data_IF_451798586681
#
_entry.id   IF_451798586681
#
_cell.length_a   1.000
_cell.length_b   1.000
_cell.length_c   1.000
_cell.angle_alpha   90.00
_cell.angle_beta   90.00
_cell.angle_gamma   90.00
#
_symmetry.space_group_name_H-M   'P 1'
#
loop_
_entity.id
_entity.type
_entity.pdbx_description
1 polymer ?
#
# COMPACT_ATOMS: atom_id res chain seq x y z
N UNK A 1 -0.74 -54.76 -101.88
CA UNK A 1 0.33 -54.38 -100.48
C UNK A 1 1.69 -54.93 -100.91
N UNK A 2 2.60 -54.09 -99.65
CA UNK A 2 2.32 -53.00 -98.91
C UNK A 2 2.96 -52.11 -99.41
N UNK A 3 3.80 -51.37 -99.16
CA UNK A 3 3.05 -50.20 -97.53
C UNK A 3 2.69 -48.70 -98.25
N UNK A 4 1.64 -48.13 -97.53
CA UNK A 4 1.87 -46.04 -97.76
C UNK A 4 2.96 -45.55 -96.76
N UNK A 5 3.60 -45.00 -97.17
CA UNK A 5 5.15 -44.32 -96.70
C UNK A 5 4.29 -43.36 -95.53
N UNK A 6 3.91 -43.71 -94.37
CA UNK A 6 3.42 -42.52 -93.50
C UNK A 6 4.05 -41.13 -93.43
N UNK A 7 3.28 -40.31 -94.23
CA UNK A 7 4.12 -38.89 -94.25
C UNK A 7 4.47 -38.44 -92.51
N UNK A 8 6.11 -37.88 -92.59
CA UNK A 8 6.15 -37.12 -91.42
C UNK A 8 5.68 -35.93 -91.02
N UNK A 9 5.16 -35.35 -92.36
CA UNK A 9 5.00 -34.01 -92.66
C UNK A 9 3.93 -33.43 -91.87
N UNK A 10 3.31 -34.37 -91.06
CA UNK A 10 2.29 -33.57 -89.68
C UNK A 10 2.93 -32.99 -88.54
N UNK A 11 4.05 -33.50 -88.92
CA UNK A 11 4.63 -32.59 -87.64
C UNK A 11 5.31 -31.17 -87.85
N UNK A 12 5.37 -30.68 -89.02
CA UNK A 12 5.36 -29.44 -89.93
C UNK A 12 4.93 -28.26 -90.01
N UNK A 13 3.60 -28.38 -89.68
CA UNK A 13 2.99 -27.35 -90.46
C UNK A 13 2.76 -26.77 -88.91
N UNK A 14 3.37 -26.47 -87.82
CA UNK A 14 3.53 -25.79 -86.64
C UNK A 14 4.80 -24.91 -86.53
N UNK A 15 5.20 -24.88 -88.02
CA UNK A 15 6.38 -23.68 -88.22
C UNK A 15 6.42 -22.07 -87.67
N UNK A 16 5.39 -21.79 -87.09
CA UNK A 16 4.60 -20.66 -86.63
C UNK A 16 3.91 -20.57 -85.08
N UNK A 17 3.69 -21.78 -85.16
CA UNK A 17 3.26 -21.83 -83.35
C UNK A 17 4.66 -22.15 -82.69
N UNK A 18 4.75 -21.07 -81.45
CA UNK A 18 5.85 -20.99 -80.37
C UNK A 18 5.47 -22.69 -79.40
N UNK A 19 6.86 -23.30 -79.17
CA UNK A 19 6.93 -24.35 -78.52
C UNK A 19 6.72 -24.12 -77.07
N UNK A 20 5.15 -24.38 -76.47
CA UNK A 20 4.93 -23.71 -75.09
C UNK A 20 5.48 -24.37 -74.26
N UNK A 21 6.58 -24.04 -73.42
CA UNK A 21 7.38 -25.01 -72.07
C UNK A 21 6.54 -24.78 -71.31
N UNK A 22 6.51 -25.38 -69.99
CA UNK A 22 5.97 -25.77 -68.70
C UNK A 22 6.96 -24.92 -67.80
N UNK A 23 6.40 -23.72 -67.33
CA UNK A 23 7.52 -22.97 -66.37
C UNK A 23 7.42 -23.62 -65.05
N UNK A 24 8.42 -23.64 -64.32
CA UNK A 24 8.70 -24.20 -63.25
C UNK A 24 9.47 -22.98 -62.52
N UNK A 25 9.04 -23.10 -60.72
CA UNK A 25 9.82 -22.16 -59.80
C UNK A 25 11.23 -22.28 -59.91
N UNK A 26 12.22 -22.65 -60.41
CA UNK A 26 13.28 -22.60 -60.99
C UNK A 26 13.73 -23.14 -62.18
N UNK A 27 13.16 -22.23 -63.45
CA UNK A 27 13.53 -22.89 -64.54
C UNK A 27 14.60 -21.96 -65.21
N UNK A 28 15.25 -22.49 -66.63
CA UNK A 28 15.62 -21.32 -67.10
C UNK A 28 15.15 -19.92 -67.75
N UNK A 29 15.96 -18.77 -68.12
CA UNK A 29 15.49 -17.42 -68.31
C UNK A 29 14.77 -17.76 -69.69
N UNK A 30 13.50 -17.61 -69.77
CA UNK A 30 12.60 -17.65 -70.96
C UNK A 30 13.45 -16.98 -72.20
N UNK A 31 13.37 -15.70 -71.74
CA UNK A 31 13.62 -14.93 -72.96
C UNK A 31 15.27 -14.98 -73.22
N UNK A 32 15.66 -15.51 -72.26
CA UNK A 32 17.29 -16.01 -73.03
C UNK A 32 16.94 -16.93 -73.75
N UNK A 33 16.22 -18.30 -73.63
CA UNK A 33 15.99 -19.34 -74.17
C UNK A 33 15.13 -18.78 -75.69
N UNK A 34 14.12 -17.59 -76.00
CA UNK A 34 13.59 -17.56 -76.80
C UNK A 34 14.44 -16.70 -77.56
N UNK A 35 15.55 -16.21 -77.54
CA UNK A 35 16.84 -15.13 -78.42
C UNK A 35 17.69 -16.86 -78.69
N UNK A 36 17.88 -17.76 -77.86
CA UNK A 36 18.59 -18.90 -78.53
C UNK A 36 17.71 -19.79 -79.65
N UNK A 37 16.36 -19.98 -79.64
CA UNK A 37 15.60 -20.72 -80.80
C UNK A 37 15.54 -19.94 -81.87
N UNK A 38 15.20 -18.30 -81.54
CA UNK A 38 15.43 -17.46 -82.89
C UNK A 38 16.72 -17.61 -83.60
N UNK A 39 18.12 -17.67 -82.85
CA UNK A 39 19.26 -17.83 -83.48
C UNK A 39 19.21 -19.26 -84.35
N UNK A 40 18.51 -20.53 -84.00
CA UNK A 40 18.67 -21.72 -84.23
C UNK A 40 18.00 -21.99 -85.45
N UNK A 41 16.56 -21.39 -85.35
CA UNK A 41 15.73 -21.52 -86.65
C UNK A 41 16.17 -20.34 -87.77
N UNK A 42 16.54 -19.22 -87.20
CA UNK A 42 17.38 -18.72 -88.24
C UNK A 42 18.82 -19.16 -89.03
N UNK A 43 19.47 -20.12 -88.13
CA UNK A 43 20.64 -20.87 -88.51
C UNK A 43 20.09 -22.17 -89.49
N UNK A 44 19.17 -22.84 -88.88
CA UNK A 44 18.32 -24.21 -89.86
C UNK A 44 17.87 -23.67 -91.21
N UNK A 45 17.24 -22.17 -91.47
CA UNK A 45 16.54 -21.85 -92.54
C UNK A 45 17.79 -21.49 -93.25
N UNK A 46 19.01 -20.89 -93.06
CA UNK A 46 19.75 -20.35 -93.84
C UNK A 46 20.41 -22.09 -94.21
N UNK A 47 20.97 -22.99 -93.33
CA UNK A 47 21.53 -24.19 -94.07
C UNK A 47 20.49 -24.88 -94.78
N UNK A 48 18.97 -24.46 -94.48
CA UNK A 48 18.17 -25.20 -95.94
C UNK A 48 18.43 -24.67 -97.01
N UNK A 49 18.56 -23.46 -97.03
CA UNK A 49 18.60 -22.34 -98.33
C UNK A 49 20.03 -23.16 -98.85
N UNK A 50 20.90 -23.16 -98.50
CA UNK A 50 22.46 -23.38 -98.82
C UNK A 50 22.14 -25.09 -99.52
N UNK A 51 21.45 -25.80 -98.86
CA UNK A 51 21.50 -26.99 -99.32
C UNK A 51 21.02 -26.84 -100.71
N UNK A 52 19.44 -26.35 -100.72
CA UNK A 52 18.68 -25.97 -102.60
C UNK A 52 19.81 -25.34 -103.11
N UNK A 53 20.29 -24.59 -103.10
CA UNK A 53 21.28 -23.96 -103.92
C UNK A 53 22.51 -24.93 -104.44
N UNK A 54 23.06 -25.92 -103.50
CA UNK A 54 24.01 -26.95 -103.69
C UNK A 54 23.17 -27.88 -104.86
N UNK A 55 21.51 -28.52 -104.65
CA UNK A 55 21.31 -29.42 -104.81
C UNK A 55 21.00 -28.64 -106.61
N UNK A 56 20.59 -27.36 -106.45
CA UNK A 56 20.49 -27.01 -108.08
C UNK A 56 22.13 -27.18 -108.92
N UNK A 57 23.21 -26.42 -108.15
CA UNK A 57 24.38 -27.01 -108.91
C UNK A 57 24.48 -28.11 -109.28
N UNK A 58 24.08 -29.35 -108.84
CA UNK A 58 24.78 -30.70 -108.78
C UNK A 58 23.89 -30.91 -109.78
N UNK A 59 22.59 -30.32 -110.06
CA UNK A 59 21.74 -30.57 -111.32
C UNK A 59 22.55 -29.86 -112.65
N UNK A 60 23.11 -28.84 -112.10
CA UNK A 60 23.13 -28.51 -113.83
C UNK A 60 24.73 -28.75 -114.21
N UNK A 61 25.35 -29.23 -113.09
CA UNK A 61 26.58 -30.06 -113.22
C UNK A 61 26.78 -31.11 -113.66
N UNK A 62 25.49 -31.93 -113.52
CA UNK A 62 24.96 -33.25 -114.32
C UNK A 62 24.77 -33.14 -115.56
N UNK A 63 23.90 -32.15 -116.11
CA UNK A 63 23.32 -31.88 -117.54
C UNK A 63 24.81 -31.31 -118.22
N UNK A 64 25.11 -30.53 -118.02
CA UNK A 64 27.00 -30.74 -118.44
C UNK A 64 27.62 -31.75 -118.68
N UNK A 65 28.13 -32.69 -117.99
CA UNK A 65 28.41 -33.68 -117.85
C UNK A 65 27.70 -34.61 -119.28
N UNK A 66 26.78 -34.82 -118.79
CA UNK A 66 25.82 -35.64 -120.15
C UNK A 66 25.95 -34.62 -121.84
N UNK A 67 25.76 -33.55 -121.20
CA UNK A 67 26.11 -32.50 -123.26
C UNK A 67 27.15 -33.43 -123.43
N UNK A 68 28.57 -32.98 -122.65
CA UNK A 68 30.02 -33.56 -123.41
C UNK A 68 30.25 -34.86 -123.65
N UNK A 69 29.54 -36.34 -123.03
CA UNK A 69 29.43 -37.61 -123.57
C UNK A 69 28.80 -37.58 -124.84
N UNK A 70 27.57 -36.66 -125.34
CA UNK A 70 26.93 -37.06 -126.51
C UNK A 70 27.95 -36.39 -127.44
N UNK A 71 28.79 -35.80 -127.21
CA UNK A 71 29.88 -34.77 -128.29
C UNK A 71 31.07 -35.97 -128.73
N UNK A 72 31.80 -36.37 -127.20
CA UNK A 72 32.47 -37.91 -128.04
C UNK A 72 32.02 -39.05 -128.47
N UNK A 73 30.80 -39.53 -128.25
CA UNK A 73 30.30 -40.62 -129.10
C UNK A 73 30.31 -40.11 -130.62
N UNK A 74 29.40 -38.78 -130.91
CA UNK A 74 29.52 -38.30 -132.11
C UNK A 74 30.54 -37.79 -133.08
N UNK A 75 31.99 -37.75 -131.88
CA UNK A 75 33.30 -37.94 -133.01
C UNK A 75 33.96 -38.98 -133.45
N UNK A 76 33.60 -40.17 -132.22
CA UNK A 76 33.94 -41.47 -132.43
C UNK A 76 33.52 -42.31 -133.87
N UNK A 77 32.36 -41.74 -133.97
CA UNK A 77 31.51 -42.10 -135.66
C UNK A 77 32.41 -41.81 -136.28
N UNK A 78 32.14 -40.62 -136.38
CA UNK A 78 32.92 -39.83 -138.00
C UNK A 78 34.50 -40.89 -138.10
N UNK A 79 35.13 -41.05 -137.43
CA UNK A 79 36.59 -41.67 -137.05
C UNK A 79 36.27 -42.70 -137.69
N UNK A 80 35.30 -43.66 -137.71
CA UNK A 80 35.28 -44.72 -138.11
C UNK A 80 34.77 -44.77 -139.40
N UNK A 81 33.67 -44.11 -140.00
CA UNK A 81 33.60 -43.72 -141.00
C UNK A 81 34.44 -43.16 -142.42
N UNK A 82 35.41 -42.33 -141.70
CA UNK A 82 36.67 -42.48 -142.82
C UNK A 82 37.81 -43.35 -142.44
N UNK A 83 37.70 -43.83 -141.53
CA UNK A 83 38.75 -44.91 -141.61
C UNK A 83 38.48 -46.67 -142.46
N UNK A 84 36.65 -46.62 -142.78
CA UNK A 84 36.41 -47.44 -144.36
C UNK A 84 36.74 -46.55 -145.25
N UNK A 85 36.75 -45.55 -145.96
CA UNK A 85 36.82 -44.84 -146.88
C UNK A 85 38.68 -44.93 -147.58
N UNK A 86 39.36 -45.55 -146.43
CA UNK A 86 40.87 -45.67 -147.01
C UNK A 86 40.73 -47.22 -147.71
N UNK A 87 39.96 -48.04 -147.13
CA UNK A 87 40.54 -49.97 -147.58
C UNK A 87 40.13 -50.14 -148.83
N UNK A 88 38.46 -49.26 -149.00
CA UNK A 88 38.51 -50.01 -149.99
C UNK A 88 39.23 -49.14 -151.82
N UNK A 89 39.93 -48.62 -151.05
CA UNK A 89 40.75 -48.08 -152.45
C UNK A 89 42.67 -48.05 -152.99
N UNK A 90 42.37 -49.85 -152.85
CA UNK A 90 43.94 -50.47 -153.18
C UNK A 90 43.58 -51.79 -153.89
N UNK A 91 43.53 -51.93 -154.85
CA UNK A 91 44.24 -52.95 -156.13
C UNK A 91 43.51 -52.61 -157.36
N UNK A 92 44.76 -52.73 -157.99
CA UNK A 92 44.61 -53.69 -159.30
C UNK A 92 46.52 -54.35 -159.27
N UNK A 93 46.72 -55.25 -159.47
CA UNK A 93 47.92 -56.32 -159.79
C UNK A 93 47.87 -56.23 -161.27
N UNK A 94 49.17 -56.53 -161.70
CA UNK A 94 49.34 -56.56 -163.56
C UNK A 94 50.38 -57.46 -163.98
N UNK A 95 50.01 -59.05 -164.40
CA UNK A 95 51.58 -60.07 -164.68
C UNK A 95 52.28 -59.60 -165.79
N UNK A 96 52.66 -58.40 -165.94
CA UNK A 96 53.83 -58.11 -166.81
C UNK A 96 54.81 -57.15 -165.63
N UNK A 97 54.56 -57.16 -164.29
CA UNK A 97 54.97 -56.46 -163.37
C UNK A 97 56.60 -57.45 -162.89
N UNK A 98 57.51 -57.51 -164.16
CA UNK A 98 58.55 -58.09 -163.31
C UNK A 98 59.88 -56.84 -163.37
N UNK A 99 60.58 -56.94 -163.97
CA UNK A 99 62.12 -55.63 -163.71
C UNK A 99 61.52 -54.20 -163.39
N UNK A 100 60.20 -53.76 -164.28
CA UNK A 100 59.60 -52.62 -164.37
C UNK A 100 59.18 -52.40 -163.05
N UNK A 101 58.80 -53.11 -162.23
CA UNK A 101 58.30 -53.03 -160.63
C UNK A 101 58.70 -54.05 -159.59
N UNK A 102 59.93 -54.58 -159.50
CA UNK A 102 61.36 -54.40 -159.33
C UNK A 102 61.20 -53.07 -159.07
N UNK A 103 61.30 -52.36 -159.75
CA UNK A 103 61.77 -50.64 -159.75
C UNK A 103 60.44 -49.93 -159.35
N UNK A 104 59.21 -50.11 -159.58
CA UNK A 104 58.37 -49.46 -159.32
C UNK A 104 57.56 -49.46 -157.60
N UNK A 105 58.16 -50.97 -157.60
CA UNK A 105 57.66 -51.67 -155.96
C UNK A 105 59.24 -51.00 -155.71
N UNK A 106 60.22 -51.22 -155.85
CA UNK A 106 61.25 -50.31 -154.68
C UNK A 106 61.09 -48.44 -155.10
N UNK A 107 60.46 -47.75 -155.82
CA UNK A 107 60.33 -46.93 -156.11
C UNK A 107 59.07 -46.35 -155.14
N UNK A 108 57.73 -47.39 -155.08
CA UNK A 108 56.85 -47.21 -154.18
C UNK A 108 57.17 -47.24 -152.78
N UNK A 109 58.23 -48.45 -152.51
CA UNK A 109 59.11 -48.61 -151.22
C UNK A 109 59.83 -47.55 -150.57
N UNK A 110 60.16 -47.12 -151.47
CA UNK A 110 61.79 -45.98 -151.08
C UNK A 110 60.80 -44.79 -151.02
N UNK A 111 59.53 -44.05 -151.72
CA UNK A 111 58.28 -43.54 -151.22
C UNK A 111 57.05 -43.96 -150.29
N UNK A 112 57.09 -45.11 -149.76
CA UNK A 112 56.39 -45.16 -148.54
C UNK A 112 57.06 -45.17 -147.53
N UNK A 113 58.55 -45.34 -147.39
CA UNK A 113 59.54 -45.20 -146.19
C UNK A 113 59.69 -44.23 -146.54
N UNK A 114 59.80 -43.04 -147.61
CA UNK A 114 60.09 -41.31 -147.12
C UNK A 114 58.99 -40.66 -146.56
N UNK A 115 57.67 -41.37 -146.76
CA UNK A 115 56.65 -40.91 -146.41
C UNK A 115 56.36 -41.46 -144.67
N UNK A 116 56.62 -42.39 -144.06
CA UNK A 116 56.63 -42.77 -143.42
C UNK A 116 58.10 -42.20 -142.25
N UNK A 117 58.95 -41.93 -143.03
CA UNK A 117 59.94 -41.26 -141.98
C UNK A 117 59.62 -39.87 -141.93
N UNK A 118 58.96 -39.00 -142.93
CA UNK A 118 58.14 -37.68 -142.99
C UNK A 118 57.01 -37.49 -142.11
N UNK A 119 55.89 -38.34 -142.30
CA UNK A 119 55.09 -39.02 -141.30
C UNK A 119 55.13 -38.43 -139.76
N UNK A 120 56.40 -39.84 -139.93
CA UNK A 120 57.12 -39.83 -138.28
C UNK A 120 58.00 -38.95 -137.98
N UNK A 121 58.78 -37.65 -138.73
CA UNK A 121 58.93 -36.13 -138.31
C UNK A 121 58.21 -35.16 -138.05
N UNK A 122 57.18 -35.62 -139.00
CA UNK A 122 56.02 -34.37 -138.49
C UNK A 122 55.36 -35.28 -136.92
N UNK A 123 55.10 -36.15 -136.94
CA UNK A 123 54.62 -36.70 -135.75
C UNK A 123 55.16 -36.36 -134.30
N UNK A 124 56.82 -36.77 -134.39
CA UNK A 124 57.64 -36.38 -133.49
C UNK A 124 57.67 -34.63 -133.19
N UNK A 125 57.61 -33.98 -134.00
CA UNK A 125 57.49 -32.43 -134.13
C UNK A 125 55.92 -32.23 -133.29
N UNK A 126 54.59 -32.91 -133.99
CA UNK A 126 53.84 -32.23 -133.29
C UNK A 126 54.04 -32.84 -131.27
N UNK A 127 54.23 -33.95 -131.67
CA UNK A 127 54.41 -34.61 -129.97
C UNK A 127 55.52 -33.57 -129.51
N UNK A 128 56.52 -33.00 -129.49
CA UNK A 128 57.44 -32.35 -129.21
C UNK A 128 56.68 -30.68 -128.77
N UNK A 129 56.08 -30.37 -130.01
CA UNK A 129 55.34 -29.06 -129.96
C UNK A 129 54.00 -29.01 -128.56
N UNK A 130 53.46 -30.21 -128.13
CA UNK A 130 52.59 -30.67 -127.82
C UNK A 130 53.22 -30.21 -126.35
N UNK A 131 54.24 -31.21 -125.88
CA UNK A 131 54.73 -31.31 -124.97
C UNK A 131 55.47 -29.70 -124.20
N UNK A 132 55.75 -29.07 -125.09
CA UNK A 132 56.54 -27.85 -124.71
C UNK A 132 55.19 -27.24 -124.30
N UNK A 133 54.26 -27.09 -125.06
CA UNK A 133 52.95 -26.07 -124.90
C UNK A 133 52.12 -26.88 -124.14
N UNK A 134 52.39 -28.01 -123.25
CA UNK A 134 51.53 -28.40 -121.95
C UNK A 134 52.23 -28.03 -120.79
N UNK A 135 53.71 -27.80 -121.18
CA UNK A 135 54.54 -27.23 -119.97
C UNK A 135 54.79 -26.09 -119.84
N UNK A 136 54.45 -25.06 -120.83
CA UNK A 136 54.26 -23.47 -120.58
C UNK A 136 52.85 -23.65 -119.92
N UNK A 137 51.86 -24.40 -120.06
CA UNK A 137 50.78 -24.22 -119.63
C UNK A 137 50.72 -24.94 -117.85
N UNK A 138 51.51 -25.67 -118.03
CA UNK A 138 51.38 -26.18 -116.07
C UNK A 138 52.28 -25.39 -115.51
N UNK A 139 53.50 -24.43 -116.27
CA UNK A 139 54.37 -23.96 -115.41
C UNK A 139 53.63 -22.45 -115.15
N UNK A 140 52.64 -21.88 -116.25
CA UNK A 140 51.75 -20.55 -116.19
C UNK A 140 51.41 -20.98 -115.13
N UNK A 141 49.99 -22.23 -114.91
CA UNK A 141 49.59 -22.26 -113.60
C UNK A 141 49.95 -22.40 -112.59
N UNK A 142 51.03 -23.03 -112.08
CA UNK A 142 51.97 -22.48 -111.18
C UNK A 142 52.48 -21.39 -110.69
N UNK A 143 52.85 -20.74 -111.83
CA UNK A 143 53.33 -19.77 -111.18
C UNK A 143 51.75 -18.50 -110.99
N UNK A 144 50.66 -18.67 -111.80
CA UNK A 144 49.51 -17.99 -110.95
C UNK A 144 49.37 -18.67 -109.59
N UNK A 145 49.12 -19.80 -109.49
CA UNK A 145 48.29 -20.56 -108.40
C UNK A 145 49.72 -20.20 -106.65
N UNK A 146 50.97 -19.81 -107.48
CA UNK A 146 52.24 -19.59 -106.41
C UNK A 146 51.68 -17.74 -106.05
N UNK A 147 51.46 -16.88 -106.77
CA UNK A 147 51.30 -15.94 -106.85
C UNK A 147 49.74 -15.79 -105.91
N UNK A 148 49.05 -15.77 -106.49
CA UNK A 148 47.69 -16.31 -105.33
C UNK A 148 47.70 -16.89 -104.62
N UNK A 149 48.97 -17.38 -103.77
CA UNK A 149 48.69 -18.03 -102.47
C UNK A 149 49.41 -16.56 -101.99
N UNK A 150 50.74 -16.20 -102.64
CA UNK A 150 51.58 -15.58 -101.73
C UNK A 150 50.74 -13.93 -101.18
N UNK A 151 49.34 -13.53 -102.37
CA UNK A 151 48.87 -12.59 -101.85
C UNK A 151 47.53 -12.91 -100.63
N UNK A 152 47.04 -14.20 -101.11
CA UNK A 152 46.46 -14.58 -100.05
C UNK A 152 46.74 -14.88 -98.67
N UNK A 153 48.18 -15.50 -98.17
CA UNK A 153 48.90 -15.45 -97.17
C UNK A 153 49.34 -14.12 -96.63
N UNK A 154 49.97 -12.94 -97.44
CA UNK A 154 49.40 -11.34 -97.14
C UNK A 154 48.30 -11.01 -96.91
N UNK A 155 47.29 -11.20 -97.58
CA UNK A 155 46.16 -10.75 -97.26
C UNK A 155 45.43 -11.02 -95.82
N UNK A 156 45.65 -12.41 -95.41
CA UNK A 156 45.35 -13.38 -94.24
C UNK A 156 46.14 -12.73 -92.61
N UNK A 157 47.52 -11.89 -93.35
CA UNK A 157 48.78 -11.59 -92.30
C UNK A 157 48.23 -10.65 -92.26
N UNK A 158 47.59 -9.06 -92.92
CA UNK A 158 47.17 -7.83 -92.62
C UNK A 158 46.02 -7.79 -91.65
N UNK A 159 45.06 -9.38 -92.19
CA UNK A 159 43.97 -9.06 -91.62
C UNK A 159 43.72 -9.07 -89.90
N UNK A 160 44.98 -9.97 -89.76
CA UNK A 160 45.30 -10.59 -88.46
C UNK A 160 45.79 -10.02 -87.67
N UNK A 161 46.95 -9.03 -88.65
CA UNK A 161 47.41 -7.90 -87.57
C UNK A 161 46.59 -6.96 -87.28
N UNK A 162 45.28 -6.36 -88.25
CA UNK A 162 44.64 -5.43 -87.69
C UNK A 162 43.45 -5.65 -86.91
N UNK A 163 43.82 -6.99 -86.98
CA UNK A 163 42.70 -7.63 -85.94
C UNK A 163 42.94 -7.78 -84.07
N UNK A 164 44.05 -7.94 -84.38
CA UNK A 164 45.09 -8.44 -82.98
C UNK A 164 45.48 -6.70 -82.58
N UNK A 165 45.62 -5.49 -83.36
CA UNK A 165 45.72 -4.25 -82.58
C UNK A 165 44.35 -3.49 -82.51
N UNK A 166 43.19 -3.79 -83.04
CA UNK A 166 41.58 -3.69 -82.77
C UNK A 166 41.47 -4.13 -81.43
N UNK A 167 41.60 -5.70 -81.16
CA UNK A 167 41.37 -6.53 -80.02
C UNK A 167 42.72 -5.93 -78.69
N UNK A 168 43.81 -5.49 -79.36
CA UNK A 168 44.50 -4.92 -78.06
C UNK A 168 44.00 -3.26 -77.69
N UNK A 169 43.65 -2.31 -78.67
CA UNK A 169 42.85 -1.38 -78.75
C UNK A 169 41.66 -1.03 -77.65
N UNK A 170 40.84 -2.06 -78.42
CA UNK A 170 39.72 -2.56 -77.31
C UNK A 170 40.18 -2.87 -76.18
N UNK A 171 40.93 -3.35 -75.69
CA UNK A 171 40.85 -4.05 -74.42
C UNK A 171 42.02 -2.92 -73.01
N UNK A 172 42.61 -1.73 -73.99
CA UNK A 172 43.11 -0.68 -73.17
C UNK A 172 41.94 0.52 -72.66
N UNK A 173 41.00 0.65 -74.26
CA UNK A 173 39.99 1.41 -73.81
C UNK A 173 39.21 0.91 -72.63
N UNK A 174 38.71 -0.14 -72.88
CA UNK A 174 37.48 -0.85 -72.01
C UNK A 174 38.20 -1.19 -70.52
N UNK A 175 39.87 -1.00 -70.12
CA UNK A 175 39.91 -1.04 -68.68
C UNK A 175 40.43 0.41 -68.69
N UNK A 176 40.88 1.17 -69.21
CA UNK A 176 40.37 3.04 -68.60
C UNK A 176 39.51 3.06 -68.15
N UNK A 177 38.22 2.91 -68.71
CA UNK A 177 36.43 3.41 -68.70
C UNK A 177 36.68 2.44 -67.47
N UNK A 178 36.74 1.22 -67.28
CA UNK A 178 36.42 0.27 -65.86
C UNK A 178 37.50 0.93 -64.58
N UNK A 179 38.47 1.21 -64.97
CA UNK A 179 39.39 1.79 -63.95
C UNK A 179 38.82 3.34 -63.70
N UNK A 180 38.30 3.96 -64.28
CA UNK A 180 37.65 5.44 -64.47
C UNK A 180 36.31 5.33 -63.49
N UNK A 181 35.53 4.27 -64.26
CA UNK A 181 34.32 4.30 -63.18
C UNK A 181 34.29 3.44 -61.85
N UNK A 182 35.64 2.97 -61.44
CA UNK A 182 36.01 2.58 -60.57
C UNK A 182 35.99 3.65 -59.59
N UNK A 183 37.18 4.47 -59.86
CA UNK A 183 37.53 5.80 -59.32
C UNK A 183 36.66 6.91 -59.11
N UNK A 184 35.31 6.83 -59.34
CA UNK A 184 34.47 7.99 -59.53
C UNK A 184 33.77 6.93 -58.37
N UNK A 185 33.00 5.70 -58.81
CA UNK A 185 32.31 5.16 -57.71
C UNK A 185 33.04 5.03 -56.06
N UNK A 186 34.53 5.43 -56.63
CA UNK A 186 35.53 5.18 -55.04
C UNK A 186 35.53 6.65 -54.71
N UNK A 187 34.81 7.61 -55.14
CA UNK A 187 34.98 8.69 -54.61
C UNK A 187 33.50 9.68 -54.59
N UNK A 188 32.58 8.81 -55.30
CA UNK A 188 31.19 8.85 -54.19
C UNK A 188 30.88 8.13 -53.49
N UNK A 189 31.61 6.84 -53.01
CA UNK A 189 31.18 6.40 -52.16
C UNK A 189 31.90 6.78 -50.67
N UNK A 190 33.11 7.67 -51.03
CA UNK A 190 33.57 8.58 -49.79
C UNK A 190 33.07 9.91 -49.11
N UNK A 191 32.58 10.55 -50.89
CA UNK A 191 31.71 11.43 -50.48
C UNK A 191 30.53 11.67 -49.68
N UNK A 192 29.67 10.52 -50.27
CA UNK A 192 28.26 9.82 -49.32
C UNK A 192 28.68 9.66 -47.77
N UNK A 193 29.94 8.21 -47.62
CA UNK A 193 30.36 8.30 -46.19
C UNK A 193 31.05 9.63 -45.81
N UNK A 194 31.44 10.86 -46.08
CA UNK A 194 30.98 11.78 -45.10
C UNK A 194 30.41 12.58 -44.97
N UNK A 195 29.37 12.97 -45.99
CA UNK A 195 28.16 13.77 -45.69
C UNK A 195 27.41 12.77 -44.70
N UNK A 196 26.88 12.11 -44.71
CA UNK A 196 26.28 10.93 -43.99
C UNK A 196 26.65 10.96 -42.73
N UNK A 197 28.14 11.14 -42.30
CA UNK A 197 28.50 10.74 -40.92
C UNK A 197 28.52 12.76 -40.78
N UNK A 198 28.33 13.49 -41.24
CA UNK A 198 28.19 14.49 -40.80
C UNK A 198 26.77 15.01 -40.32
N UNK A 199 25.70 14.72 -41.81
CA UNK A 199 23.73 14.36 -40.56
C UNK A 199 24.21 13.79 -39.70
N UNK A 200 24.87 12.69 -39.27
CA UNK A 200 24.43 12.07 -38.04
C UNK A 200 24.86 12.68 -36.76
N UNK A 201 26.20 13.56 -37.34
CA UNK A 201 26.86 14.44 -36.13
C UNK A 201 25.93 15.24 -35.57
N UNK A 202 25.40 16.32 -36.50
CA UNK A 202 24.74 17.48 -36.81
C UNK A 202 23.25 16.82 -35.96
N UNK A 203 22.57 15.68 -36.11
CA UNK A 203 21.09 14.83 -36.00
C UNK A 203 22.02 14.91 -34.31
N UNK A 204 22.62 14.13 -34.21
CA UNK A 204 22.83 13.81 -32.67
C UNK A 204 23.34 15.09 -31.68
N UNK A 205 23.85 16.06 -31.96
CA UNK A 205 24.13 17.42 -31.60
C UNK A 205 22.94 17.92 -30.97
N UNK A 206 21.95 17.66 -32.21
CA UNK A 206 20.66 18.34 -32.19
C UNK A 206 19.85 17.80 -30.84
N UNK A 207 19.70 16.22 -30.73
CA UNK A 207 19.21 15.66 -30.26
C UNK A 207 19.72 15.67 -28.73
N UNK A 208 20.94 15.70 -28.63
CA UNK A 208 21.54 16.08 -27.22
C UNK A 208 21.11 17.38 -26.70
N UNK A 209 21.08 18.46 -27.59
CA UNK A 209 20.15 19.58 -26.75
C UNK A 209 19.05 19.60 -26.72
N UNK A 210 18.65 18.95 -27.71
CA UNK A 210 16.95 18.61 -26.92
C UNK A 210 16.59 18.24 -25.83
N UNK A 211 17.56 16.89 -25.60
CA UNK A 211 17.42 15.99 -24.33
C UNK A 211 18.31 16.77 -23.23
N UNK A 212 18.84 17.41 -23.41
CA UNK A 212 19.20 18.20 -22.52
C UNK A 212 18.37 19.02 -22.07
N UNK A 213 17.88 20.03 -22.71
CA UNK A 213 16.43 21.23 -22.53
C UNK A 213 15.60 20.90 -21.85
N UNK A 214 15.17 19.43 -22.46
CA UNK A 214 13.42 18.90 -21.68
C UNK A 214 14.16 18.37 -20.52
N UNK A 215 15.28 17.67 -19.78
CA UNK A 215 16.09 17.47 -18.60
C UNK A 215 15.82 18.83 -18.21
N UNK A 216 16.48 19.98 -19.01
CA UNK A 216 16.60 21.27 -17.65
C UNK A 216 14.99 21.51 -17.28
N UNK A 217 14.21 21.35 -17.88
CA UNK A 217 12.86 22.51 -17.75
C UNK A 217 12.08 20.58 -17.13
N UNK A 218 12.16 19.82 -17.27
CA UNK A 218 11.73 18.68 -16.52
C UNK A 218 12.04 18.94 -14.79
N UNK A 219 13.43 19.50 -14.74
CA UNK A 219 14.31 19.89 -13.28
C UNK A 219 14.08 20.72 -12.62
N UNK A 220 13.12 21.71 -12.76
CA UNK A 220 12.81 23.28 -12.71
C UNK A 220 11.41 22.79 -12.64
N UNK A 221 10.55 22.36 -13.32
CA UNK A 221 9.41 21.92 -12.69
C UNK A 221 8.73 21.04 -11.64
N UNK A 222 9.78 19.93 -11.80
CA UNK A 222 10.12 19.27 -10.35
C UNK A 222 10.04 20.04 -9.11
N UNK A 223 11.30 21.11 -8.95
CA UNK A 223 11.80 21.83 -8.50
C UNK A 223 10.62 22.82 -7.78
N UNK A 224 10.10 23.44 -8.80
CA UNK A 224 8.82 24.21 -8.58
C UNK A 224 7.54 23.46 -7.73
N UNK A 225 7.33 22.50 -8.33
CA UNK A 225 6.04 21.63 -7.62
C UNK A 225 6.41 21.47 -6.31
N UNK A 226 7.83 20.99 -5.79
CA UNK A 226 7.76 20.62 -4.85
C UNK A 226 8.27 21.72 -3.56
N UNK A 227 8.60 23.04 -4.21
CA UNK A 227 8.45 24.20 -3.75
C UNK A 227 7.13 24.55 -3.24
N UNK A 228 6.50 24.76 -4.32
CA UNK A 228 4.72 24.83 -4.59
C UNK A 228 3.84 24.09 -2.85
N UNK A 229 4.55 22.47 -3.32
CA UNK A 229 3.82 21.62 -2.49
C UNK A 229 4.50 21.77 -0.94
N UNK A 230 5.38 22.18 -1.03
CA UNK A 230 6.34 22.36 0.52
C UNK A 230 5.44 23.69 1.04
N UNK A 231 5.34 24.61 0.53
CA UNK A 231 4.57 26.01 0.59
C UNK A 231 2.97 25.70 1.52
N UNK A 232 2.49 24.76 0.53
CA UNK A 232 0.82 24.32 1.01
C UNK A 232 0.88 23.51 1.97
N UNK A 233 1.79 22.61 1.94
CA UNK A 233 1.74 21.84 3.38
C UNK A 233 2.77 22.55 4.69
N UNK A 234 2.88 23.75 4.47
CA UNK A 234 3.52 24.81 5.93
C UNK A 234 2.49 25.55 6.16
N UNK A 235 1.39 26.20 5.15
CA UNK A 235 0.51 26.75 5.48
C UNK A 235 -0.76 26.12 6.08
N UNK A 236 -0.58 24.88 5.83
CA UNK A 236 -2.21 23.79 6.72
C UNK A 236 -0.96 23.45 7.91
N UNK A 237 0.15 23.32 8.15
CA UNK A 237 0.38 23.27 9.41
C UNK A 237 0.33 24.60 10.29
N UNK A 238 0.49 25.48 9.45
CA UNK A 238 0.22 26.63 10.32
C UNK A 238 -0.94 27.15 11.01
N UNK A 239 -2.16 26.44 9.39
CA UNK A 239 -3.81 26.48 9.91
C UNK A 239 -3.93 25.89 11.45
N UNK A 240 -3.76 24.34 10.90
CA UNK A 240 -4.19 23.54 12.45
C UNK A 240 -3.13 23.46 13.98
N UNK A 241 -2.46 24.68 13.81
CA UNK A 241 -1.54 24.89 15.06
C UNK A 241 -2.07 26.04 15.42
N UNK A 242 -2.69 26.85 14.57
CA UNK A 242 -3.33 28.09 15.05
C UNK A 242 -5.14 27.76 15.52
N UNK A 243 -5.92 26.63 14.70
CA UNK A 243 -6.40 25.95 15.11
C UNK A 243 -6.29 25.43 16.35
N UNK A 244 -5.32 24.94 16.68
CA UNK A 244 -5.38 24.40 18.14
C UNK A 244 -4.82 24.94 19.01
N UNK A 245 -4.39 26.55 18.95
CA UNK A 245 -4.00 27.09 19.81
C UNK A 245 -5.32 28.03 19.87
N UNK A 246 -5.93 27.53 19.45
CA UNK A 246 -7.35 28.65 19.49
C UNK A 246 -8.75 28.11 20.21
N UNK A 247 -8.33 26.68 20.06
CA UNK A 247 -8.94 25.63 20.69
C UNK A 247 -8.54 25.23 21.87
N UNK A 248 -7.39 25.42 22.31
CA UNK A 248 -7.12 25.50 23.72
C UNK A 248 -7.30 26.53 24.61
N UNK A 249 -7.29 28.01 23.80
CA UNK A 249 -7.14 28.99 24.76
C UNK A 249 -8.86 29.33 25.10
N UNK A 250 -9.46 29.14 23.59
CA UNK A 250 -11.42 28.56 24.76
C UNK A 250 -11.45 27.73 25.18
N UNK A 251 -10.39 26.38 25.96
CA UNK A 251 -11.03 25.87 26.48
C UNK A 251 -10.57 26.31 27.73
N UNK A 252 -9.61 26.99 27.94
CA UNK A 252 -8.73 27.61 28.70
C UNK A 252 -9.67 28.77 30.13
N UNK A 253 -10.48 29.51 28.41
CA UNK A 253 -11.61 30.28 29.31
C UNK A 253 -12.67 30.00 29.70
N UNK A 254 -12.89 29.31 29.24
CA UNK A 254 -14.30 28.25 29.16
C UNK A 254 -14.01 26.97 30.73
N UNK A 255 -13.02 26.67 30.94
CA UNK A 255 -12.27 26.24 32.12
C UNK A 255 -12.85 27.15 33.64
N UNK A 256 -11.94 28.91 32.72
CA UNK A 256 -11.92 29.71 34.27
C UNK A 256 -13.27 30.16 34.17
N UNK A 257 -14.21 30.52 33.54
CA UNK A 257 -15.84 30.55 32.98
C UNK A 257 -16.14 29.68 34.55
N UNK A 258 -15.60 28.28 34.00
CA UNK A 258 -16.35 27.07 34.86
C UNK A 258 -15.43 27.10 36.40
N UNK A 259 -14.47 27.51 36.72
CA UNK A 259 -13.71 27.67 38.23
C UNK A 259 -14.73 28.72 38.84
N UNK A 260 -14.80 30.17 37.87
CA UNK A 260 -15.58 31.06 38.38
C UNK A 260 -16.73 30.99 39.15
N UNK A 261 -17.58 30.32 38.50
CA UNK A 261 -19.41 29.62 38.46
C UNK A 261 -19.43 28.82 39.84
N UNK A 262 -18.34 27.82 40.09
CA UNK A 262 -17.88 26.97 40.95
C UNK A 262 -17.53 27.76 42.13
N UNK A 263 -16.90 29.24 41.99
CA UNK A 263 -16.47 29.92 43.13
C UNK A 263 -17.91 30.37 43.66
N UNK A 264 -18.26 31.28 43.05
CA UNK A 264 -19.76 32.01 43.27
C UNK A 264 -20.66 31.11 44.16
N UNK A 265 -20.72 29.45 42.96
CA UNK A 265 -21.82 28.47 43.97
C UNK A 265 -21.18 28.26 45.38
N UNK A 266 -20.02 28.23 45.58
CA UNK A 266 -19.62 27.65 46.69
C UNK A 266 -19.51 29.00 47.53
N UNK A 267 -19.43 30.45 47.95
CA UNK A 267 -19.70 31.43 48.10
C UNK A 267 -21.08 31.72 48.30
N UNK A 268 -22.41 31.20 47.41
CA UNK A 268 -23.92 31.43 47.65
C UNK A 268 -24.03 30.24 48.98
N UNK A 269 -23.71 29.11 48.54
CA UNK A 269 -23.36 28.22 49.42
C UNK A 269 -23.04 28.31 51.14
N UNK A 270 -21.71 29.03 51.19
CA UNK A 270 -21.20 29.35 52.08
C UNK A 270 -22.09 30.62 52.98
N UNK A 271 -22.64 31.51 51.99
CA UNK A 271 -23.10 33.09 52.42
C UNK A 271 -24.88 32.04 53.22
N UNK A 272 -25.25 30.91 52.38
CA UNK A 272 -26.70 30.52 53.18
C UNK A 272 -26.51 29.85 54.28
N UNK A 273 -25.55 29.30 54.31
CA UNK A 273 -25.15 28.49 55.48
C UNK A 273 -24.78 29.45 56.59
N UNK A 274 -24.00 30.08 56.63
CA UNK A 274 -23.41 31.57 57.38
C UNK A 274 -24.85 32.13 58.00
N UNK A 275 -26.19 31.95 56.59
CA UNK A 275 -27.08 32.46 57.03
C UNK A 275 -28.00 32.07 58.24
N UNK A 276 -28.27 30.79 58.02
CA UNK A 276 -28.88 29.52 58.26
C UNK A 276 -28.13 29.13 59.97
N UNK A 277 -26.81 29.36 59.57
CA UNK A 277 -26.11 29.58 61.59
C UNK A 277 -26.41 30.51 62.20
N UNK A 278 -27.04 32.02 61.36
CA UNK A 278 -26.72 32.77 62.24
C UNK A 278 -28.15 32.92 62.29
N UNK A 279 -29.12 32.96 61.81
CA UNK A 279 -30.71 32.31 62.09
C UNK A 279 -30.94 31.70 63.81
N UNK A 280 -30.00 30.29 63.51
CA UNK A 280 -30.29 29.49 64.33
C UNK A 280 -29.36 29.92 65.77
N UNK A 281 -28.45 30.52 65.61
CA UNK A 281 -27.64 31.31 66.61
C UNK A 281 -28.92 32.47 67.22
N UNK A 282 -29.20 33.06 66.63
CA UNK A 282 -30.49 33.97 67.05
C UNK A 282 -31.53 33.46 67.80
N UNK A 283 -31.79 32.58 66.91
CA UNK A 283 -32.81 31.77 67.57
C UNK A 283 -33.11 31.01 68.99
N UNK A 284 -31.86 30.61 68.81
CA UNK A 284 -30.92 29.93 70.16
C UNK A 284 -30.87 30.87 71.29
N UNK A 285 -29.97 32.33 70.96
CA UNK A 285 -29.93 33.21 72.30
C UNK A 285 -31.61 33.51 72.19
N UNK A 286 -32.51 33.61 71.49
CA UNK A 286 -33.78 34.06 71.73
C UNK A 286 -34.01 33.09 72.85
N UNK A 287 -34.49 31.62 72.52
CA UNK A 287 -34.28 30.61 73.67
C UNK A 287 -33.88 30.88 75.10
N UNK A 288 -32.61 30.92 75.03
CA UNK A 288 -31.61 31.31 76.22
C UNK A 288 -32.59 32.83 77.03
N UNK A 289 -32.37 33.92 76.00
CA UNK A 289 -32.81 34.81 76.28
C UNK A 289 -34.58 34.93 77.32
N UNK A 290 -35.37 33.90 77.08
CA UNK A 290 -36.47 33.65 77.40
C UNK A 290 -36.66 32.31 78.24
N UNK A 291 -35.32 31.81 78.73
CA UNK A 291 -35.06 31.18 79.52
C UNK A 291 -34.71 31.73 80.54
N UNK A 292 -33.22 32.35 80.37
CA UNK A 292 -33.58 33.44 81.40
C UNK A 292 -34.19 34.31 82.48
N UNK A 293 -34.96 34.65 81.52
CA UNK A 293 -36.64 35.75 81.65
C UNK A 293 -37.15 35.03 82.66
N UNK A 294 -37.47 33.51 82.22
CA UNK A 294 -38.16 33.17 83.23
C UNK A 294 -37.60 32.01 84.38
N UNK A 295 -36.31 32.59 84.22
CA UNK A 295 -34.93 32.00 85.45
C UNK A 295 -35.12 33.25 86.49
N UNK A 296 -35.16 34.05 85.60
CA UNK A 296 -35.10 35.80 86.90
C UNK A 296 -36.22 35.57 87.21
N UNK A 297 -37.24 35.33 86.38
CA UNK A 297 -38.94 35.51 86.87
C UNK A 297 -38.84 34.09 88.21
N UNK A 298 -38.45 33.75 87.84
CA UNK A 298 -38.49 32.00 88.95
C UNK A 298 -37.66 32.59 90.12
N UNK A 299 -36.83 33.03 90.39
CA UNK A 299 -36.03 33.59 91.42
C UNK A 299 -36.41 34.72 92.27
N UNK A 300 -36.94 35.75 91.34
CA UNK A 300 -37.84 36.90 91.82
C UNK A 300 -38.86 36.05 92.98
N UNK A 301 -40.01 35.56 92.41
CA UNK A 301 -40.57 34.24 93.31
C UNK A 301 -39.94 33.89 94.17
N UNK A 302 -38.82 33.00 93.84
CA UNK A 302 -38.64 32.46 95.17
C UNK A 302 -37.99 33.22 96.49
N UNK A 303 -37.39 34.65 95.51
CA UNK A 303 -36.94 35.58 96.94
C UNK A 303 -38.66 36.37 97.65
N UNK A 304 -39.19 36.60 96.97
CA UNK A 304 -40.74 36.64 97.43
C UNK A 304 -41.23 35.42 98.42
N UNK A 305 -41.26 34.65 97.76
CA UNK A 305 -41.46 33.65 98.96
C UNK A 305 -40.74 32.87 99.64
N UNK A 306 -39.53 33.94 100.06
CA UNK A 306 -38.22 33.39 100.93
C UNK A 306 -38.45 34.80 102.06
N UNK A 307 -38.40 36.11 101.46
CA UNK A 307 -38.87 37.30 102.18
C UNK A 307 -40.35 36.61 103.19
N UNK A 308 -41.62 36.19 102.17
CA UNK A 308 -42.65 36.16 103.29
C UNK A 308 -42.50 35.22 103.97
N UNK A 309 -41.40 34.21 104.12
CA UNK A 309 -41.30 32.95 104.85
C UNK A 309 -40.28 33.08 106.14
N UNK A 310 -39.30 34.75 105.82
CA UNK A 310 -38.82 35.05 106.91
C UNK A 310 -39.76 36.02 108.02
N UNK A 311 -40.46 36.79 106.72
CA UNK A 311 -41.38 37.69 107.17
C UNK A 311 -42.42 37.21 108.53
N UNK A 312 -42.93 35.81 108.02
CA UNK A 312 -43.86 34.99 109.09
C UNK A 312 -42.82 34.07 110.31
N UNK A 313 -41.39 33.68 109.59
CA UNK A 313 -40.88 33.48 110.91
C UNK A 313 -40.48 34.56 111.80
N UNK A 314 -39.75 35.88 111.58
CA UNK A 314 -39.96 36.81 112.73
C UNK A 314 -41.10 37.07 113.39
N UNK A 315 -42.24 37.01 112.40
CA UNK A 315 -43.59 37.07 113.10
C UNK A 315 -44.12 36.03 114.02
N UNK A 316 -43.70 35.15 113.88
CA UNK A 316 -43.89 33.89 114.92
C UNK A 316 -42.60 33.87 116.05
N UNK A 317 -41.67 34.46 115.64
CA UNK A 317 -40.54 34.19 116.94
C UNK A 317 -40.74 34.90 117.25
N UNK A 318 -41.72 36.61 117.14
CA UNK A 318 -42.03 37.78 118.34
C UNK A 318 -43.13 37.33 118.73
N UNK A 319 -44.36 36.51 118.43
CA UNK A 319 -45.26 36.21 119.18
C UNK A 319 -44.69 35.19 120.10
N UNK A 320 -44.13 34.41 119.34
CA UNK A 320 -43.28 33.73 120.83
C UNK A 320 -42.56 33.98 122.07
N UNK A 321 -42.01 35.22 122.16
CA UNK A 321 -41.08 35.61 123.03
C UNK A 321 -42.38 36.94 123.70
N UNK A 322 -43.63 37.72 123.37
CA UNK A 322 -44.73 37.71 123.49
C UNK A 322 -45.37 36.97 124.35
N UNK A 323 -45.75 35.65 123.88
CA UNK A 323 -46.14 34.57 124.58
C UNK A 323 -45.20 34.21 126.20
N UNK A 324 -44.06 33.73 126.31
CA UNK A 324 -42.66 33.71 127.26
C UNK A 324 -43.04 34.92 127.94
N UNK A 325 -43.39 36.39 127.52
CA UNK A 325 -43.40 37.39 128.50
C UNK A 325 -44.41 37.19 129.66
N UNK A 326 -45.93 37.06 128.68
CA UNK A 326 -46.78 37.09 129.19
C UNK A 326 -46.77 35.93 130.13
N UNK A 327 -46.08 34.86 129.81
CA UNK A 327 -46.30 33.68 131.12
C UNK A 327 -45.32 34.30 132.18
N UNK A 328 -44.22 34.84 131.98
CA UNK A 328 -43.14 35.09 133.43
C UNK A 328 -44.02 35.80 134.16
N UNK A 329 -45.02 36.84 133.69
CA UNK A 329 -45.75 38.28 134.37
C UNK A 329 -46.85 36.98 135.36
N UNK A 330 -47.20 36.12 134.46
CA UNK A 330 -48.41 35.23 135.04
C UNK A 330 -47.55 34.68 136.38
N UNK A 331 -46.46 33.81 136.62
CA UNK A 331 -45.86 33.02 137.16
C UNK A 331 -45.54 34.16 138.46
N UNK A 332 -45.00 35.16 138.29
CA UNK A 332 -44.50 36.31 138.95
C UNK A 332 -45.48 36.68 140.02
N UNK A 333 -46.65 36.91 139.45
CA UNK A 333 -48.44 37.28 139.96
C UNK A 333 -48.65 36.07 141.09
N UNK A 334 -48.63 35.05 140.98
CA UNK A 334 -49.02 33.98 141.37
C UNK A 334 -48.40 33.36 142.60
N UNK A 335 -46.75 33.50 142.30
CA UNK A 335 -45.85 33.24 143.63
C UNK A 335 -45.60 34.44 144.63
N UNK A 336 -46.18 35.63 144.54
CA UNK A 336 -46.74 36.81 145.49
C UNK A 336 -48.13 36.71 146.08
N UNK A 337 -48.69 36.26 145.49
CA UNK A 337 -50.16 35.68 146.02
C UNK A 337 -49.81 34.44 147.41
N UNK A 338 -49.18 32.97 146.69
CA UNK A 338 -49.12 31.96 147.50
C UNK A 338 -48.06 33.02 148.78
N UNK A 339 -47.69 33.72 147.93
CA UNK A 339 -46.48 34.67 149.46
C UNK A 339 -47.25 34.78 150.48
N UNK A 340 -48.30 35.51 150.47
CA UNK A 340 -48.90 36.84 150.97
C UNK A 340 -49.98 35.71 151.65
N UNK A 341 -50.47 34.68 150.95
CA UNK A 341 -51.31 33.36 151.83
C UNK A 341 -50.99 32.53 152.82
N UNK A 342 -49.71 32.55 152.65
CA UNK A 342 -48.81 31.29 153.60
C UNK A 342 -48.53 32.72 154.91
N UNK A 343 -48.47 33.99 154.69
CA UNK A 343 -48.34 34.50 155.87
C UNK A 343 -49.15 34.77 156.64
N UNK A 344 -50.58 34.90 155.83
CA UNK A 344 -51.82 34.57 156.78
C UNK A 344 -51.84 33.37 157.71
N UNK A 345 -51.75 32.25 156.91
CA UNK A 345 -51.91 30.75 157.48
C UNK A 345 -50.78 30.75 159.02
N UNK A 346 -49.46 30.90 159.00
CA UNK A 346 -48.60 31.32 160.23
C UNK A 346 -48.95 32.42 161.43
N UNK A 347 -49.53 33.28 160.87
CA UNK A 347 -50.10 34.69 162.02
C UNK A 347 -51.31 33.74 163.05
N UNK A 348 -52.23 32.97 162.31
CA UNK A 348 -53.85 32.58 162.84
C UNK A 348 -53.08 31.60 163.39
N UNK A 349 -52.33 30.86 162.95
CA UNK A 349 -51.78 29.51 163.64
C UNK A 349 -50.92 29.88 165.37
N UNK A 350 -50.09 31.04 165.40
CA UNK A 350 -49.57 31.55 166.14
C UNK A 350 -50.29 31.83 167.52
N UNK A 351 -51.60 32.83 167.18
CA UNK A 351 -52.77 33.06 167.97
C UNK A 351 -52.98 32.31 168.71
N UNK A 352 -53.54 31.02 167.77
CA UNK A 352 -54.19 30.02 168.26
C UNK A 352 -53.25 29.24 169.52
N UNK A 353 -52.23 28.75 169.15
CA UNK A 353 -51.17 28.57 169.96
C UNK A 353 -50.73 29.23 171.37
N UNK A 354 -51.53 30.49 171.33
CA UNK A 354 -51.16 31.32 172.49
C UNK A 354 -52.45 31.37 173.54
N UNK A 355 -53.38 31.15 173.10
CA UNK A 355 -54.69 30.79 173.69
C UNK A 355 -54.84 29.47 174.11
N UNK A 356 -54.58 28.74 173.48
CA UNK A 356 -54.98 27.00 174.08
C UNK A 356 -53.21 26.87 174.99
N UNK A 357 -52.23 27.39 174.98
CA UNK A 357 -51.38 27.61 176.36
C UNK A 357 -51.76 28.56 177.53
N UNK A 358 -52.25 29.34 177.16
CA UNK A 358 -53.10 29.89 178.58
C UNK A 358 -54.11 29.50 179.42
N UNK A 359 -54.99 28.76 178.29
CA UNK A 359 -56.30 28.00 179.11
C UNK A 359 -55.27 26.26 179.99
N UNK A 360 -54.79 25.81 179.30
CA UNK A 360 -53.91 24.88 179.84
C UNK A 360 -53.03 24.82 181.23
N UNK A 361 -52.24 25.84 181.51
CA UNK A 361 -51.53 26.65 182.61
C UNK A 361 -52.63 27.01 183.48
N UNK A 362 -54.05 27.61 183.21
CA UNK A 362 -55.04 27.36 184.64
C UNK A 362 -55.47 26.50 185.50
N UNK A 363 -55.88 25.32 184.00
CA UNK A 363 -56.21 23.84 184.58
C UNK A 363 -55.09 23.04 185.22
N UNK A 364 -54.12 23.78 185.54
CA UNK A 364 -53.02 22.43 186.06
C UNK A 364 -52.67 23.34 187.54
N UNK A 365 -53.29 24.37 187.91
CA UNK A 365 -53.11 25.21 189.27
C UNK A 365 -53.99 24.76 190.09
N UNK A 366 -55.01 24.57 189.59
CA UNK A 366 -56.46 24.11 190.35
C UNK A 366 -56.72 22.72 190.61
N UNK A 367 -55.84 21.48 189.84
CA UNK A 367 -55.55 20.54 190.19
C UNK A 367 -54.44 20.37 191.41
N UNK A 368 -53.51 21.03 191.20
CA UNK A 368 -52.50 21.02 192.28
C UNK A 368 -53.08 21.29 193.59
N UNK A 369 -53.91 22.41 193.92
CA UNK A 369 -54.53 22.67 195.26
C UNK A 369 -55.59 20.96 195.70
N UNK A 370 -55.99 20.32 194.54
CA UNK A 370 -56.79 19.34 194.99
C UNK A 370 -55.66 18.55 195.67
N UNK A 371 -54.54 18.40 194.85
CA UNK A 371 -53.61 17.31 195.57
C UNK A 371 -53.35 17.42 197.26
N UNK A 372 -52.66 18.87 197.51
CA UNK A 372 -52.19 19.30 198.85
C UNK A 372 -53.34 18.50 199.94
N UNK A 373 -55.00 19.30 199.57
CA UNK A 373 -55.82 18.72 200.48
C UNK A 373 -55.92 17.34 200.80
N UNK A 374 -55.17 16.07 199.66
CA UNK A 374 -55.40 14.77 200.22
C UNK A 374 -54.57 14.39 200.53
N UNK A 375 -53.28 15.01 200.88
CA UNK A 375 -52.00 14.58 201.55
C UNK A 375 -52.20 14.87 203.19
N UNK A 376 -53.48 15.43 203.41
CA UNK A 376 -53.81 15.62 205.04
C UNK A 376 -54.44 14.57 206.04
N UNK A 377 -54.76 13.48 204.70
CA UNK A 377 -55.37 12.06 205.27
C UNK A 377 -54.73 10.49 205.31
N UNK A 378 -53.64 10.86 204.52
CA UNK A 378 -52.89 9.62 205.10
C UNK A 378 -51.60 9.76 206.06
N UNK A 379 -52.20 10.20 206.88
CA UNK A 379 -51.00 10.00 208.38
C UNK A 379 -51.23 8.85 209.16
N UNK A 380 -52.08 7.93 209.17
CA UNK A 380 -52.80 6.82 209.80
C UNK A 380 -52.88 5.98 208.92
N UNK A 381 -52.66 4.31 209.67
CA UNK A 381 -52.98 3.01 209.36
C UNK A 381 -52.33 2.94 207.74
N UNK A 382 -50.97 2.80 207.23
CA UNK A 382 -49.63 1.47 208.14
C UNK A 382 -50.63 -0.18 207.84
N UNK A 383 -49.99 -1.11 207.08
CA UNK A 383 -49.92 -2.56 207.26
C UNK A 383 -51.11 -3.08 206.43
N UNK A 384 -50.95 -3.31 204.77
CA UNK A 384 -51.03 -4.46 204.47
C UNK A 384 -52.78 -4.33 203.47
N UNK A 385 -53.51 -5.33 202.93
CA UNK A 385 -52.61 -6.73 202.39
C UNK A 385 -53.79 -6.91 201.22
N UNK A 386 -54.08 -7.33 199.91
CA UNK A 386 -54.53 -7.94 199.28
C UNK A 386 -56.39 -7.49 199.61
N UNK A 387 -57.43 -8.03 198.42
CA UNK A 387 -57.20 -8.30 197.29
C UNK A 387 -58.36 -9.01 196.69
N UNK A 388 -58.26 -9.19 195.35
CA UNK A 388 -59.56 -10.08 194.96
C UNK A 388 -60.34 -8.73 194.30
N UNK A 389 -60.81 -8.98 192.15
CA UNK A 389 -60.84 -10.08 191.03
C UNK A 389 -62.04 -10.56 191.11
N UNK A 390 -62.68 -10.40 189.80
CA UNK A 390 -63.13 -10.10 188.12
C UNK A 390 -63.99 -9.78 187.58
N UNK A 391 -63.39 -9.45 186.53
CA UNK A 391 -64.08 -9.58 185.66
C UNK A 391 -64.56 -8.95 184.13
N UNK A 392 -63.55 -8.92 182.79
CA UNK A 392 -63.97 -8.80 181.46
C UNK A 392 -64.92 -8.08 181.19
N UNK A 393 -64.68 -7.20 179.71
CA UNK A 393 -64.10 -7.29 178.60
C UNK A 393 -62.63 -6.63 178.09
N UNK A 394 -61.51 -5.95 177.85
CA UNK A 394 -61.06 -7.17 176.36
C UNK A 394 -61.28 -6.43 175.09
N UNK A 395 -60.96 -6.07 174.18
CA UNK A 395 -58.89 -6.08 173.85
C UNK A 395 -58.26 -5.52 172.91
N UNK A 396 -57.58 -5.37 172.84
CA UNK A 396 -56.32 -5.20 171.24
C UNK A 396 -56.45 -5.77 170.40
N UNK A 397 -55.49 -4.97 169.61
CA UNK A 397 -54.71 -5.63 168.57
C UNK A 397 -55.07 -4.62 166.71
N UNK A 398 -53.28 -4.46 166.81
CA UNK A 398 -52.67 -4.25 165.13
C UNK A 398 -53.18 -5.08 163.91
N UNK A 399 -52.92 -4.62 162.78
CA UNK A 399 -52.33 -5.11 161.83
C UNK A 399 -53.45 -5.38 160.42
N UNK A 400 -52.73 -5.17 159.40
CA UNK A 400 -53.04 -6.17 158.26
C UNK A 400 -54.58 -5.01 157.23
N UNK A 401 -53.33 -4.50 156.10
CA UNK A 401 -54.15 -4.61 155.02
C UNK A 401 -55.89 -4.76 154.41
N UNK A 402 -56.45 -4.09 153.52
CA UNK A 402 -56.47 -5.05 152.30
C UNK A 402 -55.93 -4.42 150.95
N UNK A 403 -55.51 -5.54 150.65
CA UNK A 403 -54.96 -5.35 148.63
C UNK A 403 -56.12 -6.32 147.89
N UNK A 404 -56.09 -5.70 146.66
CA UNK A 404 -56.64 -6.65 145.58
C UNK A 404 -58.91 -6.41 145.42
N UNK A 405 -59.07 -6.08 144.43
CA UNK A 405 -58.85 -6.20 143.23
C UNK A 405 -59.55 -5.33 141.97
N UNK A 406 -58.68 -5.41 140.85
CA UNK A 406 -59.15 -5.21 139.54
C UNK A 406 -60.38 -4.41 139.20
N UNK A 407 -60.05 -4.47 137.38
CA UNK A 407 -59.50 -4.02 136.76
C UNK A 407 -59.93 -3.15 134.98
N UNK A 408 -59.25 -2.68 134.60
CA UNK A 408 -58.07 -2.33 133.83
C UNK A 408 -57.86 -0.49 133.58
N UNK A 409 -57.01 -0.17 132.85
CA UNK A 409 -56.31 -0.35 131.41
C UNK A 409 -57.38 0.00 130.27
N UNK A 410 -57.07 0.54 128.94
CA UNK A 410 -56.04 1.44 128.85
C UNK A 410 -56.13 2.50 127.79
N UNK A 411 -55.42 3.24 127.12
CA UNK A 411 -56.34 3.43 125.52
C UNK A 411 -56.75 4.71 124.90
N UNK A 412 -55.85 6.26 125.09
CA UNK A 412 -54.50 6.80 124.50
C UNK A 412 -55.44 7.24 122.73
N UNK A 413 -56.09 8.48 122.90
CA UNK A 413 -56.44 9.44 121.82
C UNK A 413 -56.92 10.72 122.45
N UNK A 414 -56.17 11.63 121.62
CA UNK A 414 -56.20 11.96 120.23
C UNK A 414 -54.94 13.25 119.96
N UNK A 415 -54.09 13.15 119.00
CA UNK A 415 -53.24 14.47 118.46
C UNK A 415 -53.90 14.59 117.15
N UNK A 416 -54.47 15.81 117.09
CA UNK A 416 -54.90 16.46 115.47
C UNK A 416 -54.82 18.14 115.78
N UNK A 417 -54.48 18.36 114.52
CA UNK A 417 -54.97 19.82 114.19
C UNK A 417 -54.15 21.21 115.19
N UNK A 418 -53.31 22.20 114.28
CA UNK A 418 -53.88 22.88 113.44
C UNK A 418 -52.89 23.73 112.57
N UNK A 419 -52.93 23.45 111.05
CA UNK A 419 -52.94 25.26 110.68
C UNK A 419 -51.56 26.35 110.81
#
# INVERSE_FOLDING_TARGET
MPQPQSSPLAFFDNANSQPDFTVGLRGYNTGQVDDFIGRLNAALSQANKDRADAEQALNDAQRRLRQSEQRLTALEQKLTDTSKQLEENSRPTLSGLGTRVEQILRLAEEQANDHRNEAKRESEGILSAARLEAREITDKARAEAAAMKATAEREAGNVRTAAEREAAEARVQARREADTLRADADRETKQLRTVTAHEVAELKSTVEREVATLRATAEREITQQRAKAAREAEEKRAEATKLLTDARDKRDKDLQALELQLAERREKAEREESERHAAQVAQTQKLVSEAEQRARAAQERAKEIEQRAEARRVESERTAIEAVEKAKALAERTLSEARAESQRLLNEARTEAELTTQAARREVEDLTRQKDAVTSQLGQMLSGLAGIVPGVPNNAASDQAPAKKADDADGKVTAETSS
#
